data_IF_762310827098
#
_entry.id   IF_762310827098
#
_cell.length_a   1.000
_cell.length_b   1.000
_cell.length_c   1.000
_cell.angle_alpha   90.00
_cell.angle_beta   90.00
_cell.angle_gamma   90.00
#
_symmetry.space_group_name_H-M   'P 1'
#
loop_
_entity.id
_entity.type
_entity.pdbx_description
1 polymer ?
#
# COMPACT_ATOMS: atom_id res chain seq x y z
N UNK A 1 9.54 -40.76 -7.25
CA UNK A 1 10.51 -40.04 -5.39
C UNK A 1 10.04 -39.14 -5.80
N UNK A 2 9.63 -38.32 -4.82
CA UNK A 2 9.05 -37.22 -4.57
C UNK A 2 10.57 -36.27 -3.66
N UNK A 3 10.94 -35.21 -4.09
CA UNK A 3 12.00 -34.68 -3.01
C UNK A 3 12.18 -33.45 -2.53
N UNK A 4 11.67 -32.65 -1.52
CA UNK A 4 11.64 -31.96 -1.00
C UNK A 4 12.45 -30.82 -0.29
N UNK A 5 12.44 -29.38 -0.21
CA UNK A 5 13.34 -28.71 0.33
C UNK A 5 12.78 -28.33 1.35
N UNK A 6 13.55 -28.29 2.51
CA UNK A 6 12.88 -27.77 4.00
C UNK A 6 14.40 -26.81 4.10
N UNK A 7 14.04 -26.06 5.36
CA UNK A 7 15.00 -25.16 6.43
C UNK A 7 14.83 -23.84 5.75
N UNK A 8 15.42 -22.85 6.57
CA UNK A 8 15.25 -21.62 5.63
C UNK A 8 15.91 -20.88 4.39
N UNK A 9 16.53 -21.65 3.93
CA UNK A 9 16.49 -21.31 2.23
C UNK A 9 15.49 -21.57 1.52
N UNK A 10 14.51 -22.87 1.81
CA UNK A 10 13.46 -23.60 1.00
C UNK A 10 12.22 -22.36 1.31
N UNK A 11 12.11 -21.55 2.32
CA UNK A 11 11.10 -21.19 3.09
C UNK A 11 11.20 -19.33 2.36
N UNK A 12 12.43 -19.29 2.01
CA UNK A 12 12.47 -17.73 1.96
C UNK A 12 12.71 -17.80 0.11
N UNK A 13 13.16 -18.86 -0.46
CA UNK A 13 12.67 -19.08 -1.77
C UNK A 13 11.43 -19.05 -2.39
N UNK A 14 10.45 -20.03 -1.83
CA UNK A 14 8.97 -20.32 -1.96
C UNK A 14 8.20 -19.19 -1.28
N UNK A 15 8.63 -18.29 -0.59
CA UNK A 15 8.00 -16.59 -0.09
C UNK A 15 8.39 -15.63 -1.35
N UNK A 16 9.59 -15.54 -1.95
CA UNK A 16 10.02 -15.04 -3.12
C UNK A 16 9.20 -15.14 -4.08
N UNK A 17 8.95 -16.66 -4.19
CA UNK A 17 8.25 -16.99 -5.84
C UNK A 17 6.75 -16.98 -5.83
N UNK A 18 6.11 -17.22 -4.40
CA UNK A 18 4.99 -16.48 -4.02
C UNK A 18 4.70 -14.97 -4.23
N UNK A 19 5.59 -14.36 -3.58
CA UNK A 19 5.35 -13.21 -3.73
C UNK A 19 5.38 -12.36 -5.20
N UNK A 20 6.22 -12.87 -5.83
CA UNK A 20 6.23 -12.56 -7.55
C UNK A 20 5.37 -13.26 -8.32
N UNK A 21 4.49 -14.63 -7.98
CA UNK A 21 3.62 -14.87 -8.67
C UNK A 21 2.17 -14.35 -8.15
N UNK A 22 2.34 -13.79 -7.32
CA UNK A 22 0.86 -13.22 -6.57
C UNK A 22 0.70 -11.67 -6.24
N UNK A 23 1.65 -11.02 -7.07
CA UNK A 23 1.83 -9.84 -6.70
C UNK A 23 1.15 -8.97 -8.03
N UNK A 24 1.35 -9.68 -9.23
CA UNK A 24 0.35 -8.94 -10.08
C UNK A 24 -1.20 -9.15 -10.29
N UNK A 25 -1.74 -10.61 -9.35
CA UNK A 25 -3.03 -10.55 -9.41
C UNK A 25 -3.60 -9.82 -8.46
N UNK A 26 -2.83 -9.17 -6.95
CA UNK A 26 -3.00 -8.27 -5.89
C UNK A 26 -3.35 -6.96 -6.74
N UNK A 27 -2.25 -6.74 -7.50
CA UNK A 27 -2.53 -4.93 -8.09
C UNK A 27 -3.52 -5.48 -9.19
N UNK A 28 -4.05 -6.05 -10.00
CA UNK A 28 -5.31 -6.02 -11.17
C UNK A 28 -6.50 -5.91 -10.10
N UNK A 29 -6.43 -7.19 -8.87
CA UNK A 29 -7.34 -6.56 -8.33
C UNK A 29 -7.87 -5.61 -7.10
N UNK A 30 -6.88 -5.18 -6.59
CA UNK A 30 -6.80 -3.66 -5.81
C UNK A 30 -7.23 -2.49 -7.30
N UNK A 31 -6.29 -2.56 -8.61
CA UNK A 31 -7.12 -1.63 -9.25
C UNK A 31 -8.44 -2.35 -9.59
N UNK A 32 -9.16 -2.94 -10.10
CA UNK A 32 -10.28 -3.22 -10.22
C UNK A 32 -11.36 -2.64 -9.07
N UNK A 33 -11.14 -3.19 -7.76
CA UNK A 33 -11.59 -2.66 -6.88
C UNK A 33 -11.65 -1.40 -6.64
N UNK A 34 -10.26 -0.19 -6.32
CA UNK A 34 -10.55 1.19 -7.16
C UNK A 34 -11.26 1.52 -8.30
N UNK A 35 -11.46 0.66 -9.79
CA UNK A 35 -12.10 1.12 -10.40
C UNK A 35 -13.72 1.08 -9.84
N UNK A 36 -13.97 -0.34 -9.55
CA UNK A 36 -15.99 0.06 -8.99
C UNK A 36 -15.88 0.86 -8.08
N UNK A 37 -15.00 1.53 -6.86
CA UNK A 37 -15.83 2.10 -6.02
C UNK A 37 -15.72 3.40 -6.84
N UNK A 38 -14.67 3.93 -7.93
CA UNK A 38 -14.58 5.59 -8.65
C UNK A 38 -15.75 4.99 -9.44
N UNK A 39 -16.38 4.15 -10.28
CA UNK A 39 -17.60 4.46 -10.75
C UNK A 39 -18.96 4.31 -10.48
N UNK A 40 -18.52 3.95 -8.98
CA UNK A 40 -19.90 3.89 -8.10
C UNK A 40 -19.59 5.37 -6.97
N UNK A 41 -18.91 6.14 -6.88
CA UNK A 41 -18.85 7.84 -6.53
C UNK A 41 -18.10 8.68 -7.43
N UNK A 42 -17.95 8.69 -8.72
CA UNK A 42 -17.65 9.96 -9.50
C UNK A 42 -18.64 10.18 -10.46
N UNK A 43 -18.94 11.38 -11.03
CA UNK A 43 -20.42 11.47 -11.19
C UNK A 43 -19.92 10.95 -12.91
N UNK A 44 -18.80 10.42 -13.68
CA UNK A 44 -18.46 10.53 -14.91
C UNK A 44 -18.08 8.81 -15.11
N UNK A 45 -18.51 7.96 -16.08
CA UNK A 45 -17.79 6.72 -16.46
C UNK A 45 -16.47 6.50 -16.54
N UNK A 46 -16.01 7.80 -17.46
CA UNK A 46 -14.77 7.67 -18.02
C UNK A 46 -13.67 7.95 -17.15
N UNK A 47 -14.24 9.12 -16.17
CA UNK A 47 -13.10 9.31 -15.25
C UNK A 47 -12.16 8.65 -14.27
N UNK A 48 -12.84 7.07 -14.17
CA UNK A 48 -12.09 6.72 -13.54
C UNK A 48 -10.53 5.98 -14.11
N UNK A 49 -11.51 5.39 -15.23
CA UNK A 49 -10.14 4.95 -16.33
C UNK A 49 -9.07 5.92 -16.39
N UNK A 50 -9.78 7.30 -16.91
CA UNK A 50 -8.43 8.70 -16.75
C UNK A 50 -7.45 8.38 -15.74
N UNK A 51 -7.96 7.99 -14.13
CA UNK A 51 -7.26 8.16 -13.11
C UNK A 51 -5.95 7.20 -12.95
N UNK A 52 -7.14 5.81 -13.53
CA UNK A 52 -6.33 4.61 -13.28
C UNK A 52 -4.87 4.76 -14.31
N UNK A 53 -5.55 5.16 -15.70
CA UNK A 53 -4.28 5.51 -16.34
C UNK A 53 -2.87 6.44 -15.89
N UNK A 54 -3.48 7.47 -15.29
CA UNK A 54 -2.22 8.52 -14.76
C UNK A 54 -1.48 7.62 -13.59
N UNK A 55 -2.51 7.09 -12.44
CA UNK A 55 -1.68 6.30 -11.27
C UNK A 55 -0.58 5.15 -12.12
N UNK A 56 -1.37 4.52 -13.09
CA UNK A 56 -0.53 3.14 -13.67
C UNK A 56 0.68 3.85 -14.32
N UNK A 57 0.69 5.00 -14.84
CA UNK A 57 2.33 5.62 -15.23
C UNK A 57 2.69 6.34 -14.24
N UNK A 58 2.23 7.05 -12.89
CA UNK A 58 3.06 6.86 -11.59
C UNK A 58 3.41 5.77 -11.19
N UNK A 59 3.07 4.50 -11.22
CA UNK A 59 3.90 3.59 -10.61
C UNK A 59 4.84 2.71 -11.38
N UNK A 60 4.33 2.48 -12.61
CA UNK A 60 5.84 2.58 -14.24
C UNK A 60 7.07 3.00 -13.77
N UNK A 61 6.95 4.67 -13.74
CA UNK A 61 8.05 5.69 -13.16
C UNK A 61 8.77 4.82 -12.29
N UNK A 62 7.59 5.18 -11.10
CA UNK A 62 8.32 4.65 -9.95
C UNK A 62 8.84 3.22 -9.66
N UNK A 63 8.30 1.97 -10.64
CA UNK A 63 9.54 1.25 -10.31
C UNK A 63 10.39 1.03 -11.43
N UNK A 64 10.02 1.65 -12.70
CA UNK A 64 11.39 1.75 -13.75
C UNK A 64 12.88 2.59 -12.77
N UNK A 65 12.30 3.68 -11.78
CA UNK A 65 13.32 4.26 -11.64
C UNK A 65 14.26 3.66 -10.38
N UNK A 66 13.48 2.27 -10.12
CA UNK A 66 14.10 1.81 -9.11
C UNK A 66 15.50 1.11 -9.67
N UNK A 67 15.73 1.33 -10.94
CA UNK A 67 17.16 0.69 -11.18
C UNK A 67 18.26 1.65 -10.40
N UNK A 68 18.09 2.74 -10.19
CA UNK A 68 19.09 3.79 -9.92
C UNK A 68 19.47 2.62 -8.48
N UNK A 69 18.66 2.32 -7.58
CA UNK A 69 19.11 1.93 -6.11
C UNK A 69 19.43 0.16 -6.24
N UNK A 70 19.88 -0.09 -7.32
CA UNK A 70 19.88 -1.85 -7.64
C UNK A 70 19.36 -2.69 -6.94
N UNK A 71 19.49 -2.96 -5.82
CA UNK A 71 18.89 -4.52 -5.29
C UNK A 71 17.58 -3.85 -4.66
N UNK A 72 16.20 -4.00 -4.97
CA UNK A 72 15.50 -3.84 -3.90
C UNK A 72 14.72 -5.38 -3.32
N UNK A 73 14.00 -5.19 -2.17
CA UNK A 73 13.48 -6.19 -2.07
C UNK A 73 11.91 -6.72 -2.40
N UNK A 74 11.80 -8.32 -2.46
CA UNK A 74 10.48 -8.17 -3.49
C UNK A 74 9.34 -7.80 -2.54
N UNK A 75 9.13 -7.84 -1.36
CA UNK A 75 8.40 -7.14 -0.54
C UNK A 75 8.08 -5.82 -0.91
N UNK A 76 9.19 -5.10 -1.00
CA UNK A 76 9.13 -3.18 -1.43
C UNK A 76 8.32 -3.60 -2.32
N UNK A 77 8.88 -4.28 -3.51
CA UNK A 77 8.46 -4.32 -4.84
C UNK A 77 6.80 -4.67 -5.27
N UNK A 78 6.17 -6.05 -3.90
CA UNK A 78 5.00 -6.21 -4.37
C UNK A 78 3.81 -5.29 -3.56
N UNK A 79 4.52 -4.26 -2.53
CA UNK A 79 3.30 -3.63 -1.62
C UNK A 79 3.46 -2.29 -2.34
N UNK A 80 4.34 -2.20 -3.00
CA UNK A 80 4.86 -0.33 -3.22
C UNK A 80 3.71 0.30 -4.32
N UNK A 81 3.44 -0.66 -5.34
CA UNK A 81 2.26 -0.76 -6.33
C UNK A 81 0.90 -0.68 -6.16
N UNK A 82 0.73 -1.33 -4.95
CA UNK A 82 -0.87 -0.84 -4.31
C UNK A 82 -0.98 0.15 -3.20
N UNK A 83 0.31 0.56 -2.30
CA UNK A 83 0.14 1.58 -1.63
C UNK A 83 0.03 2.65 -2.60
N UNK A 84 1.11 3.02 -3.59
CA UNK A 84 1.35 3.57 -4.27
C UNK A 84 -0.14 4.18 -4.73
N UNK A 85 -1.31 3.28 -5.29
CA UNK A 85 -2.59 3.41 -5.87
C UNK A 85 -3.11 3.87 -4.97
N UNK A 86 -3.27 3.64 -3.75
CA UNK A 86 -4.13 4.47 -2.83
C UNK A 86 -3.64 5.98 -2.36
N UNK A 87 -2.23 5.64 -1.99
CA UNK A 87 -2.12 7.20 -1.93
C UNK A 87 -1.90 8.45 -3.01
N UNK A 88 -1.92 8.06 -4.38
CA UNK A 88 -1.90 8.96 -5.34
C UNK A 88 -3.57 9.41 -6.01
N UNK A 89 -4.10 8.53 -5.38
CA UNK A 89 -5.65 8.55 -6.12
C UNK A 89 -6.02 9.50 -5.29
N UNK A 90 -6.23 10.11 -4.14
CA UNK A 90 -6.74 10.96 -3.71
C UNK A 90 -6.52 12.38 -4.16
N UNK A 91 -5.13 12.41 -4.19
CA UNK A 91 -4.63 13.74 -5.34
C UNK A 91 -5.40 13.86 -6.29
N UNK A 92 -5.67 13.14 -7.03
CA UNK A 92 -6.31 12.88 -8.27
C UNK A 92 -8.02 13.11 -8.00
N UNK A 93 -8.12 13.13 -7.25
CA UNK A 93 -9.87 13.65 -6.55
C UNK A 93 -10.04 14.90 -6.19
N UNK A 94 -8.90 15.06 -6.09
CA UNK A 94 -8.87 16.96 -5.22
C UNK A 94 -8.64 17.45 -6.91
N UNK A 95 -7.57 16.88 -7.28
CA UNK A 95 -7.66 18.17 -8.76
C UNK A 95 -9.51 18.08 -9.47
N UNK A 96 -9.60 16.74 -9.72
CA UNK A 96 -11.07 17.20 -10.15
C UNK A 96 -11.77 17.77 -9.66
N UNK A 97 -12.38 17.57 -8.35
CA UNK A 97 -13.17 18.42 -7.57
C UNK A 97 -12.65 20.21 -7.99
N UNK A 98 -11.59 20.18 -7.90
CA UNK A 98 -10.97 21.93 -8.35
C UNK A 98 -11.24 22.05 -9.57
N UNK A 99 -11.14 21.15 -10.24
CA UNK A 99 -11.47 21.43 -11.96
C UNK A 99 -12.78 21.57 -11.93
N UNK A 100 -13.67 20.48 -11.73
CA UNK A 100 -15.45 20.98 -12.00
C UNK A 100 -15.76 22.03 -11.11
N UNK A 101 -15.44 22.63 -9.89
CA UNK A 101 -15.70 23.42 -9.47
C UNK A 101 -15.45 24.79 -9.75
N UNK A 102 -13.84 24.76 -10.84
CA UNK A 102 -14.00 26.14 -11.52
C UNK A 102 -14.41 26.08 -12.70
N UNK A 103 -14.70 24.87 -13.41
CA UNK A 103 -15.49 24.59 -14.63
C UNK A 103 -16.94 25.45 -14.48
N UNK A 104 -17.21 25.70 -13.35
CA UNK A 104 -19.10 26.00 -13.17
C UNK A 104 -18.58 27.87 -13.20
N UNK A 105 -17.60 27.93 -12.22
CA UNK A 105 -16.96 29.24 -11.95
C UNK A 105 -16.80 30.02 -13.72
N UNK A 106 -16.00 29.38 -14.32
CA UNK A 106 -15.72 30.16 -15.65
C UNK A 106 -16.20 29.58 -16.89
N UNK A 107 -17.63 29.48 -17.08
CA UNK A 107 -18.84 29.51 -17.60
C UNK A 107 -18.00 28.45 -18.85
N UNK A 108 -17.69 27.74 -18.60
CA UNK A 108 -17.64 26.19 -19.14
C UNK A 108 -16.15 26.53 -19.84
N UNK A 109 -14.51 27.43 -19.58
CA UNK A 109 -13.75 27.69 -20.11
C UNK A 109 -13.00 26.81 -19.75
N UNK A 110 -12.45 25.59 -20.23
CA UNK A 110 -11.73 24.25 -19.34
C UNK A 110 -10.31 24.84 -19.15
N UNK A 111 -9.61 25.42 -20.34
CA UNK A 111 -8.42 26.11 -19.63
C UNK A 111 -7.83 26.86 -19.11
N UNK A 112 -9.10 27.46 -18.81
CA UNK A 112 -8.58 28.59 -17.67
C UNK A 112 -9.37 27.95 -16.10
N UNK A 113 -10.50 26.74 -16.25
CA UNK A 113 -11.00 26.65 -15.15
C UNK A 113 -9.34 25.34 -14.57
N UNK A 114 -9.24 24.60 -15.82
CA UNK A 114 -8.28 23.75 -15.13
C UNK A 114 -6.74 24.41 -14.76
N UNK A 115 -6.63 26.01 -14.69
CA UNK A 115 -5.49 26.99 -14.74
C UNK A 115 -5.31 26.93 -13.04
N UNK A 116 -6.56 27.09 -12.56
CA UNK A 116 -6.99 27.71 -11.28
C UNK A 116 -7.02 26.69 -10.37
N UNK A 117 -7.61 24.86 -11.17
CA UNK A 117 -7.80 24.07 -10.43
C UNK A 117 -6.04 23.54 -9.90
N UNK A 118 -4.91 23.23 -11.07
CA UNK A 118 -4.04 23.11 -10.39
C UNK A 118 -3.02 24.23 -9.47
N UNK A 119 -3.73 25.23 -9.35
CA UNK A 119 -3.43 26.47 -8.44
C UNK A 119 -4.10 26.24 -7.55
N UNK A 120 -5.01 25.93 -7.53
CA UNK A 120 -6.06 25.89 -5.95
C UNK A 120 -5.47 24.17 -5.43
N UNK A 121 -4.77 23.63 -6.20
CA UNK A 121 -4.53 21.85 -5.24
C UNK A 121 -3.39 21.71 -5.24
N UNK A 122 -2.64 23.19 -5.70
CA UNK A 122 -0.93 22.58 -5.43
C UNK A 122 -0.72 22.80 -3.99
N UNK A 123 -1.28 23.72 -3.25
CA UNK A 123 -1.00 23.80 -2.19
C UNK A 123 -1.08 22.57 -1.21
N UNK A 124 -2.96 22.51 -1.62
CA UNK A 124 -3.40 21.44 -0.30
C UNK A 124 -2.77 20.03 -0.81
N UNK A 125 -2.22 19.70 -2.21
CA UNK A 125 -1.33 18.32 -2.76
C UNK A 125 -0.01 18.37 -1.82
N UNK A 126 0.64 19.46 -2.03
CA UNK A 126 2.05 19.46 -1.74
C UNK A 126 2.08 19.22 -0.19
N UNK A 127 1.04 19.85 0.45
CA UNK A 127 1.24 19.46 2.16
C UNK A 127 0.66 18.59 2.54
N UNK A 128 -0.08 17.73 2.24
CA UNK A 128 -0.17 16.56 2.43
C UNK A 128 0.55 15.73 2.13
N UNK A 129 1.35 15.85 0.60
CA UNK A 129 2.57 15.18 -0.31
C UNK A 129 4.07 14.94 0.77
N UNK A 130 4.09 16.25 1.51
CA UNK A 130 5.51 16.61 2.01
C UNK A 130 5.62 16.01 3.53
N UNK A 131 4.18 15.86 4.50
CA UNK A 131 3.44 14.74 5.66
C UNK A 131 4.30 13.62 4.97
N UNK A 132 3.03 12.61 4.26
CA UNK A 132 3.47 11.49 3.24
C UNK A 132 4.73 10.96 3.23
N UNK A 133 5.93 11.87 2.71
CA UNK A 133 7.01 11.71 2.18
C UNK A 133 8.03 12.09 3.63
N UNK A 134 7.71 12.56 4.71
CA UNK A 134 8.45 12.76 5.77
C UNK A 134 7.81 11.79 6.79
N UNK A 135 7.08 10.61 6.55
CA UNK A 135 6.78 9.36 7.22
C UNK A 135 7.04 8.55 6.68
N UNK A 136 7.44 8.41 5.42
CA UNK A 136 8.00 7.19 4.71
C UNK A 136 9.44 7.81 4.56
N UNK A 137 10.41 9.16 4.37
CA UNK A 137 11.21 9.31 4.70
C UNK A 137 12.08 8.85 6.26
N UNK A 138 11.16 9.00 7.38
CA UNK A 138 11.41 8.43 8.40
C UNK A 138 11.85 6.72 8.74
N UNK A 139 11.39 5.99 7.77
CA UNK A 139 11.85 4.54 7.89
C UNK A 139 13.03 4.58 7.12
N UNK A 140 13.70 5.23 6.49
CA UNK A 140 14.81 5.55 5.83
C UNK A 140 16.03 5.26 7.23
N UNK A 141 15.59 5.81 8.18
CA UNK A 141 16.67 5.86 9.11
C UNK A 141 16.60 4.24 9.86
N UNK A 142 15.32 3.45 9.59
CA UNK A 142 15.68 2.10 10.32
C UNK A 142 16.95 1.60 9.82
N UNK A 143 17.37 0.49 10.96
CA UNK A 143 18.33 -0.33 10.88
C UNK A 143 17.89 -1.68 9.98
N UNK A 144 16.94 -2.03 9.99
CA UNK A 144 16.53 -2.78 9.41
C UNK A 144 16.38 -2.54 7.70
N UNK A 145 16.93 -3.34 6.70
CA UNK A 145 17.07 -2.81 5.39
C UNK A 145 15.48 -2.68 4.92
N UNK A 146 14.72 -3.74 4.89
CA UNK A 146 13.26 -3.60 4.42
C UNK A 146 12.56 -2.22 4.55
N UNK A 147 12.57 -1.96 5.89
CA UNK A 147 12.25 -1.21 5.81
C UNK A 147 12.47 0.60 5.46
N UNK A 148 13.87 0.58 5.47
CA UNK A 148 14.69 1.04 4.32
C UNK A 148 14.40 1.44 3.08
N UNK A 149 14.10 0.54 2.39
CA UNK A 149 14.12 0.12 0.98
C UNK A 149 12.26 0.48 1.12
N UNK A 150 11.74 -0.22 1.94
CA UNK A 150 10.14 0.64 1.73
C UNK A 150 10.15 1.95 1.36
N UNK A 151 10.72 2.71 2.48
CA UNK A 151 10.57 4.07 2.74
C UNK A 151 11.19 4.81 1.88
N UNK A 152 12.26 4.44 1.12
CA UNK A 152 12.74 5.47 0.16
C UNK A 152 11.95 4.99 -1.23
N UNK A 153 11.30 3.77 -1.59
CA UNK A 153 10.84 3.55 -2.88
C UNK A 153 9.15 4.83 -3.06
N UNK A 154 8.77 4.19 -1.73
CA UNK A 154 7.38 4.71 -1.17
C UNK A 154 7.73 6.57 -1.39
N UNK A 155 8.07 7.11 -0.67
CA UNK A 155 8.81 8.75 -0.28
C UNK A 155 9.09 8.79 -1.91
N UNK A 156 9.78 8.23 -3.20
CA UNK A 156 10.20 8.39 -4.05
C UNK A 156 8.45 8.68 -5.38
N UNK A 157 7.81 7.10 -4.63
CA UNK A 157 6.65 7.05 -5.00
C UNK A 157 5.99 7.71 -5.05
N UNK A 158 5.68 8.57 -3.86
CA UNK A 158 4.91 9.78 -3.53
C UNK A 158 5.42 10.99 -4.58
N UNK A 159 6.42 11.41 -4.43
CA UNK A 159 6.85 12.32 -5.42
C UNK A 159 6.58 12.23 -6.58
N UNK A 160 6.23 11.49 -7.78
CA UNK A 160 6.32 10.46 -8.69
C UNK A 160 4.68 10.72 -8.87
N UNK A 161 3.60 10.29 -8.39
CA UNK A 161 2.52 11.11 -8.14
C UNK A 161 2.09 11.74 -8.25
N UNK A 162 2.58 13.16 -7.02
CA UNK A 162 2.48 14.56 -7.10
C UNK A 162 2.70 15.17 -8.54
N UNK A 163 3.61 14.79 -9.35
CA UNK A 163 4.37 15.27 -10.25
C UNK A 163 3.33 14.64 -11.41
N UNK A 164 2.90 13.25 -11.36
CA UNK A 164 1.93 13.17 -12.51
C UNK A 164 0.79 13.65 -12.55
N UNK A 165 0.01 13.24 -11.09
CA UNK A 165 -1.61 14.76 -10.76
C UNK A 165 -0.88 15.95 -11.50
N UNK A 166 -0.25 16.95 -11.16
CA UNK A 166 -0.09 18.28 -11.03
C UNK A 166 0.50 18.07 -12.63
N UNK A 167 0.59 17.79 -13.93
CA UNK A 167 1.09 17.49 -15.40
C UNK A 167 0.26 16.70 -16.45
N UNK A 168 -0.09 15.54 -15.99
CA UNK A 168 0.00 14.70 -16.65
C UNK A 168 -1.67 14.00 -16.83
N UNK A 169 -2.29 14.46 -15.53
CA UNK A 169 -3.30 14.17 -15.43
C UNK A 169 -4.37 15.53 -15.55
N UNK A 170 -3.83 16.49 -15.34
CA UNK A 170 -4.72 17.58 -16.00
C UNK A 170 -4.24 17.60 -17.72
N UNK A 171 -3.60 16.71 -18.04
CA UNK A 171 -3.59 16.86 -19.95
C UNK A 171 -4.59 15.88 -20.17
N UNK A 172 -4.44 14.57 -19.30
CA UNK A 172 -5.17 13.64 -19.64
C UNK A 172 -7.07 14.12 -19.78
N UNK A 173 -7.26 15.11 -18.27
CA UNK A 173 -8.47 15.45 -18.24
C UNK A 173 -8.69 16.58 -18.90
N UNK A 174 -8.09 17.09 -19.42
CA UNK A 174 -8.23 17.81 -20.51
C UNK A 174 -8.57 17.57 -21.86
N UNK A 175 -7.76 16.51 -22.40
CA UNK A 175 -8.12 15.75 -23.37
C UNK A 175 -9.29 15.13 -23.62
N UNK A 176 -9.92 14.14 -22.94
CA UNK A 176 -10.93 13.70 -22.26
C UNK A 176 -12.05 14.21 -22.39
N UNK A 177 -11.98 15.58 -22.13
CA UNK A 177 -12.93 16.60 -21.24
C UNK A 177 -14.43 16.62 -21.91
N UNK A 178 -14.63 16.17 -23.19
CA UNK A 178 -15.55 15.69 -24.00
C UNK A 178 -16.33 14.52 -24.02
N UNK A 179 -15.14 13.87 -23.33
CA UNK A 179 -16.17 12.17 -22.96
C UNK A 179 -16.49 12.16 -21.94
N UNK A 180 -15.32 12.51 -20.93
CA UNK A 180 -16.68 13.06 -19.36
C UNK A 180 -17.57 13.81 -19.41
N UNK A 181 -17.85 14.48 -20.14
CA UNK A 181 -19.24 15.63 -20.13
C UNK A 181 -20.31 14.89 -20.78
N UNK A 182 -20.00 13.91 -21.58
CA UNK A 182 -20.71 12.89 -22.24
C UNK A 182 -21.22 11.58 -21.85
N UNK A 183 -20.13 11.09 -20.80
CA UNK A 183 -20.82 10.05 -20.08
C UNK A 183 -20.80 10.46 -18.42
N UNK A 184 -21.32 11.53 -17.71
CA UNK A 184 -22.01 12.08 -16.91
C UNK A 184 -22.95 11.75 -16.66
N UNK A 185 -23.25 11.22 -15.20
CA UNK A 185 -24.60 10.35 -14.62
C UNK A 185 -24.48 11.01 -13.39
N UNK A 186 -26.28 11.04 -12.79
CA UNK A 186 -26.27 11.29 -11.04
C UNK A 186 -25.72 10.50 -10.34
N UNK A 187 -24.66 11.22 -9.17
CA UNK A 187 -23.96 10.58 -8.46
C UNK A 187 -24.99 9.70 -7.80
N UNK A 188 -24.21 8.00 -7.13
CA UNK A 188 -24.83 6.98 -6.96
C UNK A 188 -25.22 7.55 -5.00
N UNK A 189 -24.03 7.96 -5.11
CA UNK A 189 -23.96 8.42 -3.07
C UNK A 189 -25.06 9.43 -2.80
N UNK A 190 -25.72 8.86 -1.68
CA UNK A 190 -27.31 10.02 -1.42
C UNK A 190 -26.24 10.72 -0.58
N UNK A 191 -27.37 12.11 -0.86
CA UNK A 191 -26.77 13.55 0.23
C UNK A 191 -27.06 12.82 1.46
N UNK A 192 -25.69 13.37 2.16
CA UNK A 192 -25.60 13.26 3.60
C UNK A 192 -26.02 14.83 4.01
N UNK A 193 -26.10 15.40 3.78
CA UNK A 193 -26.29 16.69 4.56
C UNK A 193 -27.35 16.43 5.83
N UNK A 194 -27.96 16.00 5.97
CA UNK A 194 -28.48 15.51 6.93
C UNK A 194 -28.03 14.63 8.26
N UNK A 195 -27.07 14.14 7.55
CA UNK A 195 -26.06 13.24 8.75
C UNK A 195 -25.10 14.18 8.89
N UNK A 196 -24.38 15.78 8.38
CA UNK A 196 -23.26 16.58 8.22
C UNK A 196 -23.93 17.35 9.19
N UNK A 197 -25.07 17.81 9.29
CA UNK A 197 -25.98 18.16 10.40
C UNK A 197 -25.92 17.72 11.64
N UNK A 198 -26.28 16.44 11.64
CA UNK A 198 -26.75 15.56 12.83
C UNK A 198 -25.14 15.86 13.86
N UNK A 199 -24.04 15.61 13.34
CA UNK A 199 -22.48 15.33 13.39
C UNK A 199 -22.77 16.71 14.05
N UNK A 200 -22.36 18.04 13.32
CA UNK A 200 -21.53 19.16 13.67
C UNK A 200 -22.98 19.33 14.65
N UNK A 201 -23.93 19.37 15.02
CA UNK A 201 -24.79 19.36 16.50
C UNK A 201 -24.42 18.69 17.41
N UNK A 202 -24.37 17.37 17.29
CA UNK A 202 -23.97 16.21 18.29
C UNK A 202 -22.30 16.46 18.27
N UNK A 203 -21.32 17.43 17.87
CA UNK A 203 -20.10 17.24 18.19
C UNK A 203 -19.89 17.20 19.28
N UNK A 204 -19.98 17.39 20.42
CA UNK A 204 -19.72 16.97 21.85
C UNK A 204 -19.21 15.65 22.22
N UNK A 205 -20.91 15.22 21.77
CA UNK A 205 -21.46 13.75 21.80
C UNK A 205 -20.26 12.76 21.62
N UNK A 206 -20.63 12.83 19.86
CA UNK A 206 -18.96 12.39 19.22
C UNK A 206 -17.70 12.42 19.61
N UNK A 207 -17.04 13.70 20.34
CA UNK A 207 -16.06 13.54 21.14
C UNK A 207 -15.39 12.78 22.21
N UNK A 208 -16.72 12.74 22.79
CA UNK A 208 -16.89 11.97 24.27
C UNK A 208 -16.88 10.43 24.07
N UNK A 209 -17.63 10.23 22.94
CA UNK A 209 -17.16 8.55 21.89
C UNK A 209 -16.20 8.43 21.76
N UNK A 210 -15.72 8.98 21.11
CA UNK A 210 -14.14 8.64 20.86
C UNK A 210 -13.08 8.87 22.23
N UNK A 211 -13.01 9.82 23.45
CA UNK A 211 -12.81 9.44 23.84
C UNK A 211 -12.59 8.14 25.20
N UNK A 212 -14.22 7.49 24.95
CA UNK A 212 -14.26 7.08 25.72
C UNK A 212 -13.48 5.14 24.78
N UNK A 213 -13.65 5.35 23.90
CA UNK A 213 -13.25 4.29 22.93
C UNK A 213 -12.12 4.20 23.27
N UNK A 214 -10.88 4.99 23.29
CA UNK A 214 -9.82 5.23 23.55
C UNK A 214 -9.05 4.01 24.57
N UNK A 215 -9.47 3.97 25.38
CA UNK A 215 -9.49 3.25 26.34
C UNK A 215 -9.22 1.67 26.32
N UNK A 216 -10.78 1.38 25.50
CA UNK A 216 -10.69 -0.33 25.06
C UNK A 216 -9.48 -0.52 24.04
N UNK A 217 -9.26 0.46 22.93
CA UNK A 217 -8.19 0.23 22.12
C UNK A 217 -7.01 -0.09 22.49
N UNK A 218 -6.71 1.30 23.94
CA UNK A 218 -5.14 0.93 24.44
C UNK A 218 -5.05 -0.22 25.02
N UNK A 219 -5.94 -1.12 25.56
CA UNK A 219 -6.28 -2.55 26.32
C UNK A 219 -5.72 -3.41 25.04
N UNK A 220 -6.55 -3.53 24.16
CA UNK A 220 -6.48 -4.70 23.04
C UNK A 220 -5.25 -4.33 22.31
N UNK A 221 -4.43 -2.90 21.96
CA UNK A 221 -3.01 -2.77 21.49
C UNK A 221 -2.00 -3.05 22.32
N UNK A 222 -2.39 -3.26 24.02
CA UNK A 222 -1.50 -3.50 24.55
C UNK A 222 -1.69 -5.33 24.83
N UNK A 223 -2.52 -5.89 24.35
CA UNK A 223 -2.62 -7.57 24.98
C UNK A 223 -2.75 -8.31 23.74
N UNK A 224 -2.51 -7.67 22.42
CA UNK A 224 -2.59 -8.17 21.26
C UNK A 224 -1.11 -9.08 20.98
N UNK A 225 -1.14 -10.72 21.01
CA UNK A 225 0.19 -11.28 20.54
C UNK A 225 0.59 -11.04 19.14
N UNK A 226 1.88 -10.40 18.88
CA UNK A 226 2.33 -10.52 17.49
C UNK A 226 2.57 -11.65 16.86
N UNK A 227 2.54 -12.05 15.89
CA UNK A 227 2.89 -12.96 15.41
C UNK A 227 4.60 -13.48 14.69
N UNK A 228 5.18 -14.16 14.84
CA UNK A 228 6.75 -14.10 14.47
C UNK A 228 7.49 -15.82 13.73
N UNK A 229 6.02 -16.45 13.76
CA UNK A 229 6.64 -17.55 12.71
C UNK A 229 6.00 -17.18 10.79
N UNK A 230 6.98 -16.77 10.55
CA UNK A 230 7.08 -16.33 9.08
C UNK A 230 6.53 -17.83 8.34
N UNK A 231 7.48 -18.86 8.72
CA UNK A 231 7.15 -20.36 8.31
C UNK A 231 5.79 -20.95 8.20
N UNK A 232 5.28 -20.71 9.90
CA UNK A 232 4.00 -21.07 10.03
C UNK A 232 2.70 -20.37 8.86
N UNK A 233 3.17 -19.24 8.57
CA UNK A 233 2.34 -18.49 7.90
C UNK A 233 1.92 -18.87 6.29
N UNK A 234 2.70 -20.02 5.88
CA UNK A 234 3.14 -20.22 4.58
C UNK A 234 1.67 -20.92 4.52
N UNK A 235 1.55 -21.16 2.82
CA UNK A 235 0.40 -21.90 2.38
C UNK A 235 0.80 -23.21 2.51
N UNK A 236 -0.15 -23.94 3.54
CA UNK A 236 0.32 -25.66 3.44
C UNK A 236 0.67 -26.30 2.09
N UNK A 237 0.46 -25.60 1.14
CA UNK A 237 0.55 -26.65 -0.32
C UNK A 237 1.66 -26.29 -0.87
N UNK A 238 2.69 -25.28 -0.13
CA UNK A 238 4.37 -25.20 -0.79
C UNK A 238 5.13 -26.19 -0.44
N UNK A 239 6.30 -26.78 -1.26
CA UNK A 239 7.01 -27.57 -0.55
C UNK A 239 7.88 -27.11 0.40
N UNK A 240 8.33 -26.53 0.97
CA UNK A 240 9.06 -26.19 2.15
C UNK A 240 7.98 -26.47 3.32
N UNK A 241 6.53 -25.68 3.31
CA UNK A 241 5.76 -25.91 4.04
C UNK A 241 5.27 -27.62 4.55
N UNK A 242 5.62 -28.16 3.24
CA UNK A 242 4.96 -30.04 2.97
C UNK A 242 6.31 -30.77 3.89
N UNK A 243 7.68 -30.01 3.30
CA UNK A 243 8.68 -30.38 4.47
C UNK A 243 8.99 -30.26 5.30
N UNK A 244 8.61 -29.47 5.80
CA UNK A 244 8.66 -28.89 7.63
C UNK A 244 7.73 -29.75 8.46
N UNK A 245 6.59 -30.37 7.45
CA UNK A 245 5.48 -31.08 7.99
C UNK A 245 5.88 -32.54 8.44
N UNK A 246 6.78 -32.93 6.99
CA UNK A 246 6.68 -34.45 6.66
C UNK A 246 8.56 -34.50 8.15
N UNK A 247 9.23 -33.75 8.04
CA UNK A 247 9.89 -33.73 9.35
C UNK A 247 9.52 -33.65 10.58
N UNK A 248 8.38 -32.76 10.69
CA UNK A 248 7.86 -33.22 12.26
C UNK A 248 7.18 -34.53 12.55
N UNK A 249 6.60 -34.76 11.44
CA UNK A 249 5.00 -36.41 11.86
C UNK A 249 5.98 -37.26 12.05
N UNK A 250 7.61 -37.58 10.95
CA UNK A 250 8.01 -38.35 10.82
C UNK A 250 9.47 -38.51 11.67
N UNK A 251 9.88 -37.53 11.67
CA UNK A 251 11.02 -37.06 12.55
C UNK A 251 11.30 -36.34 13.68
N UNK A 252 10.17 -35.77 14.26
CA UNK A 252 10.05 -34.84 15.38
C UNK A 252 10.96 -33.75 15.41
N UNK A 253 11.27 -33.40 14.22
CA UNK A 253 12.08 -32.06 14.04
C UNK A 253 11.47 -31.00 13.67
N UNK A 254 10.44 -29.88 14.27
CA UNK A 254 10.52 -28.73 14.60
C UNK A 254 10.93 -27.92 13.87
N UNK A 255 12.41 -27.50 14.11
CA UNK A 255 13.02 -26.56 13.83
C UNK A 255 14.51 -27.02 13.64
N UNK A 256 15.28 -26.04 12.68
CA UNK A 256 16.74 -26.47 12.86
C UNK A 256 17.48 -24.84 13.37
N UNK A 257 18.24 -25.53 14.20
CA UNK A 257 18.37 -24.04 14.86
C UNK A 257 20.25 -24.76 14.57
N UNK A 258 21.06 -23.45 13.99
CA UNK A 258 22.41 -23.24 13.42
C UNK A 258 22.81 -22.98 14.71
N UNK A 259 24.32 -23.28 15.34
CA UNK A 259 25.01 -23.07 16.50
C UNK A 259 26.40 -22.74 15.80
N UNK A 260 26.54 -20.92 15.51
CA UNK A 260 27.95 -20.83 14.77
C UNK A 260 28.87 -20.88 16.37
N UNK A 261 30.12 -21.18 16.29
CA UNK A 261 30.83 -20.81 17.54
C UNK A 261 32.59 -21.02 17.42
N UNK A 262 32.96 -19.76 17.86
CA UNK A 262 34.51 -19.81 17.05
C UNK A 262 35.39 -20.87 17.33
N UNK A 263 34.99 -21.79 18.83
CA UNK A 263 36.13 -22.83 18.76
C UNK A 263 35.12 -24.19 19.03
N UNK A 264 35.35 -24.93 18.85
CA UNK A 264 34.83 -26.49 18.64
C UNK A 264 34.13 -26.41 20.46
N UNK A 265 32.86 -27.03 20.20
CA UNK A 265 32.02 -27.46 21.90
C UNK A 265 32.69 -28.54 22.53
N UNK A 266 33.51 -27.91 23.68
CA UNK A 266 34.08 -29.45 24.29
C UNK A 266 32.80 -30.38 24.71
N UNK A 267 33.42 -31.44 24.79
CA UNK A 267 32.33 -32.91 25.62
C UNK A 267 31.65 -32.54 26.41
N UNK A 268 31.63 -31.60 27.68
CA UNK A 268 30.65 -31.64 28.58
C UNK A 268 29.93 -30.11 28.01
N UNK A 269 30.01 -29.21 27.09
CA UNK A 269 29.39 -28.04 26.49
C UNK A 269 27.88 -28.52 25.58
N UNK A 270 28.44 -29.30 24.95
CA UNK A 270 27.55 -30.64 24.22
C UNK A 270 26.39 -31.06 25.14
N UNK A 271 26.83 -31.52 26.16
CA UNK A 271 25.68 -32.73 27.11
C UNK A 271 25.27 -31.88 27.85
N UNK A 272 25.87 -30.27 28.87
CA UNK A 272 24.59 -29.50 29.27
C UNK A 272 23.39 -28.72 28.52
N UNK A 273 23.77 -28.66 26.96
CA UNK A 273 22.74 -27.75 26.16
C UNK A 273 21.83 -28.62 26.15
N UNK A 274 21.99 -30.36 25.74
CA UNK A 274 21.37 -31.55 25.77
C UNK A 274 19.97 -31.56 26.49
N UNK A 275 20.64 -30.75 27.76
CA UNK A 275 19.56 -31.32 29.02
C UNK A 275 18.88 -29.99 29.04
N UNK A 276 19.23 -28.51 27.95
CA UNK A 276 18.11 -27.56 28.25
C UNK A 276 17.12 -27.51 27.29
N UNK A 277 17.45 -28.39 26.27
CA UNK A 277 16.13 -28.22 24.85
C UNK A 277 15.36 -29.22 25.32
#
# INVERSE_FOLDING_TARGET
KQAFISGMSGVVTDIKNLAMAEMPIYVVVAAVLSLLILLLTMDSLVTPFIFLLGIGMAIVYNMGTNMVFGEISYITQALTAILQLGVTMDYSIFLLESYEANKVRYDGDKNRAMAHAISNTFTSVTSSSVTTIAGFAALCFMTFKLGMDLGLVMAKGVIIGVIVCLTVLPALILCFDKAIDKTTHKNLIPNLDGLSKKIVKGWPVVLVLFLVLLGPAMYGNSNYEIYYDIAGALPQSLDSAVANKKLEEKFNMNSTHIVLMKNGMTSKEKSERKLRM
#
